data_IF_739189358308
#
_entry.id   IF_739189358308
#
_cell.length_a   1.000
_cell.length_b   1.000
_cell.length_c   1.000
_cell.angle_alpha   90.00
_cell.angle_beta   90.00
_cell.angle_gamma   90.00
#
_symmetry.space_group_name_H-M   'P 1'
#
loop_
_entity.id
_entity.type
_entity.pdbx_description
1 polymer ?
#
# COMPACT_ATOMS: atom_id res chain seq x y z
N UNK A 1 2.65 12.31 -12.41
CA UNK A 1 2.36 11.96 -10.74
C UNK A 1 1.43 13.38 -10.01
N UNK A 2 0.64 12.44 -9.52
CA UNK A 2 -0.70 13.41 -8.30
C UNK A 2 -0.04 13.06 -7.04
N UNK A 3 0.03 14.36 -6.46
CA UNK A 3 0.56 14.47 -5.00
C UNK A 3 -0.71 14.13 -4.37
N UNK A 4 -0.48 13.73 -3.27
CA UNK A 4 -1.86 13.31 -2.09
C UNK A 4 -1.69 13.89 -0.50
N UNK A 5 -2.27 14.09 0.30
CA UNK A 5 -1.77 13.12 1.46
C UNK A 5 -2.71 11.73 2.18
N UNK A 6 -1.27 11.24 2.90
CA UNK A 6 -2.42 10.03 3.30
C UNK A 6 -3.50 9.90 3.73
N UNK A 7 -4.35 11.00 4.48
CA UNK A 7 -5.66 10.73 4.76
C UNK A 7 -6.31 10.90 3.68
N UNK A 8 -6.29 11.70 2.59
CA UNK A 8 -6.55 11.67 1.32
C UNK A 8 -6.83 10.29 0.41
N UNK A 9 -5.24 9.83 0.59
CA UNK A 9 -5.17 8.29 -0.09
C UNK A 9 -6.35 7.28 0.66
N UNK A 10 -6.25 7.66 1.87
CA UNK A 10 -7.10 6.84 2.79
C UNK A 10 -8.84 6.98 2.47
N UNK A 11 -8.86 8.08 2.43
CA UNK A 11 -10.34 8.22 2.11
C UNK A 11 -10.53 7.89 1.11
N UNK A 12 -10.07 7.89 -0.53
CA UNK A 12 -10.33 7.12 -1.66
C UNK A 12 -10.39 5.72 -1.59
N UNK A 13 -9.00 5.31 -1.17
CA UNK A 13 -9.37 3.71 -0.99
C UNK A 13 -10.65 3.23 0.24
N UNK A 14 -10.85 3.80 0.73
CA UNK A 14 -12.32 3.50 1.80
C UNK A 14 -13.20 3.80 1.03
N UNK A 15 -13.65 4.92 0.23
CA UNK A 15 -14.59 5.13 -0.98
C UNK A 15 -14.58 3.99 -1.61
N UNK A 16 -13.90 3.05 -2.10
CA UNK A 16 -13.85 1.96 -2.75
C UNK A 16 -14.16 0.83 -2.00
N UNK A 17 -13.64 0.72 -0.92
CA UNK A 17 -14.09 -0.67 0.11
C UNK A 17 -15.32 -0.67 0.33
N UNK A 18 -15.51 0.58 0.28
CA UNK A 18 -17.67 1.33 1.15
C UNK A 18 -18.55 0.99 -0.45
N UNK A 19 -17.95 1.25 -1.39
CA UNK A 19 -18.88 0.99 -2.48
C UNK A 19 -19.18 2.69 -2.82
N UNK A 20 -18.62 3.37 -2.11
CA UNK A 20 -18.75 5.06 -1.76
C UNK A 20 -18.19 5.61 -3.42
N UNK A 21 -19.02 6.52 -4.20
CA UNK A 21 -18.44 7.70 -5.22
C UNK A 21 -17.25 8.67 -4.66
N UNK A 22 -16.90 9.03 -3.62
CA UNK A 22 -16.12 9.67 -2.63
C UNK A 22 -16.31 9.58 -0.62
N UNK A 23 -15.23 10.10 -0.28
CA UNK A 23 -15.37 10.50 0.81
C UNK A 23 -15.40 11.76 1.44
N UNK A 24 -15.67 12.38 2.23
CA UNK A 24 -15.56 13.73 2.69
C UNK A 24 -14.89 14.11 3.41
N UNK A 25 -13.37 15.11 3.54
CA UNK A 25 -12.78 15.60 4.29
C UNK A 25 -12.17 16.91 4.52
N UNK A 26 -12.55 17.33 5.91
CA UNK A 26 -12.18 18.75 6.14
C UNK A 26 -10.95 19.42 6.48
N UNK A 27 -9.59 18.36 6.38
CA UNK A 27 -8.31 18.01 7.32
C UNK A 27 -7.14 18.70 6.41
N UNK A 28 -7.60 18.91 5.09
CA UNK A 28 -6.83 19.94 4.03
C UNK A 28 -7.61 21.51 3.06
N UNK A 29 -8.98 21.54 3.50
CA UNK A 29 -8.92 22.55 3.30
C UNK A 29 -8.57 23.74 4.04
N UNK A 30 -8.44 24.70 2.65
CA UNK A 30 -7.16 25.84 2.79
C UNK A 30 -5.69 25.54 2.39
N UNK A 31 -5.75 24.10 2.30
CA UNK A 31 -4.55 24.11 1.76
C UNK A 31 -3.98 23.93 0.32
N UNK A 32 -2.80 24.10 0.15
CA UNK A 32 -2.49 24.25 -1.23
C UNK A 32 -2.83 22.88 -2.08
N UNK A 33 -2.41 21.86 -1.58
CA UNK A 33 -2.76 20.41 -2.60
C UNK A 33 -4.32 20.50 -3.25
N UNK A 34 -4.98 21.20 -2.75
CA UNK A 34 -6.60 21.16 -3.49
C UNK A 34 -6.48 21.79 -4.42
N UNK A 35 -5.50 23.00 -4.60
CA UNK A 35 -5.51 23.86 -5.83
C UNK A 35 -4.55 23.14 -7.11
N UNK A 36 -4.04 21.81 -6.53
CA UNK A 36 -2.71 21.15 -7.76
C UNK A 36 -3.97 19.74 -7.49
N UNK A 37 -5.36 19.56 -7.41
CA UNK A 37 -5.58 18.59 -7.31
C UNK A 37 -7.29 19.01 -8.40
N UNK A 38 -7.26 18.84 -9.64
CA UNK A 38 -8.57 19.26 -10.40
C UNK A 38 -9.64 18.13 -10.20
N UNK A 39 -8.89 16.88 -9.80
CA UNK A 39 -10.22 16.03 -9.33
C UNK A 39 -10.99 16.15 -8.20
N UNK A 40 -10.47 16.86 -7.37
CA UNK A 40 -11.03 17.03 -6.06
C UNK A 40 -12.06 18.08 -5.37
N UNK A 41 -13.12 18.02 -5.33
CA UNK A 41 -14.02 19.46 -5.10
C UNK A 41 -14.60 19.65 -3.64
N UNK A 42 -14.34 20.94 -3.69
CA UNK A 42 -15.09 21.68 -2.24
C UNK A 42 -16.50 22.23 -2.26
N UNK A 43 -16.93 21.35 -1.71
CA UNK A 43 -18.46 21.47 -1.91
C UNK A 43 -19.10 21.69 -0.42
N UNK A 44 -19.89 22.50 0.15
CA UNK A 44 -20.92 22.90 1.38
C UNK A 44 -21.58 21.09 1.15
N UNK A 45 -21.17 20.40 2.92
CA UNK A 45 -21.89 19.24 3.24
C UNK A 45 -23.13 19.53 3.33
N UNK A 46 -24.18 18.45 2.70
CA UNK A 46 -25.34 18.83 2.35
C UNK A 46 -26.32 18.35 3.20
N UNK A 47 -26.00 18.02 4.70
CA UNK A 47 -26.09 17.58 6.13
C UNK A 47 -26.54 18.81 6.68
N UNK A 48 -25.93 19.78 6.50
CA UNK A 48 -25.58 21.18 6.96
C UNK A 48 -27.02 22.30 6.43
N UNK A 49 -27.75 22.52 7.43
CA UNK A 49 -28.85 23.69 6.77
C UNK A 49 -28.49 25.20 7.34
N UNK A 50 -28.25 26.52 6.21
CA UNK A 50 -28.27 27.67 7.01
C UNK A 50 -27.06 28.28 7.00
N UNK A 51 -25.76 27.26 6.92
CA UNK A 51 -24.85 27.89 6.96
C UNK A 51 -23.94 27.00 6.25
N UNK A 52 -22.60 28.07 5.84
CA UNK A 52 -21.82 27.10 5.00
C UNK A 52 -20.57 26.17 5.70
N UNK A 53 -20.36 24.87 5.45
CA UNK A 53 -19.86 24.04 6.22
C UNK A 53 -19.24 23.62 5.03
N UNK A 54 -17.95 23.67 4.49
CA UNK A 54 -16.89 23.09 3.24
C UNK A 54 -16.41 21.95 3.74
N UNK A 55 -16.23 20.84 2.80
CA UNK A 55 -15.77 19.77 2.90
C UNK A 55 -14.98 19.74 1.77
N UNK A 56 -14.08 18.82 1.78
CA UNK A 56 -13.35 18.29 0.11
C UNK A 56 -13.82 17.18 -0.43
N UNK A 57 -14.72 16.95 -1.23
CA UNK A 57 -15.19 15.27 -1.67
C UNK A 57 -13.56 14.53 -2.40
N UNK A 58 -13.76 13.65 -1.85
CA UNK A 58 -12.11 12.77 -2.26
C UNK A 58 -12.14 11.86 -2.95
N UNK A 59 -12.12 11.75 -4.63
CA UNK A 59 -13.14 10.47 -5.25
C UNK A 59 -12.20 9.51 -4.53
N UNK A 60 -13.45 8.36 -4.87
CA UNK A 60 -12.73 7.09 -5.05
C UNK A 60 -11.23 6.67 -5.79
N UNK A 61 -10.47 5.86 -5.08
CA UNK A 61 -9.58 5.30 -5.47
C UNK A 61 -9.56 3.44 -5.63
N UNK A 62 -9.72 2.93 -6.71
CA UNK A 62 -9.58 1.81 -7.33
C UNK A 62 -8.51 1.12 -8.19
N UNK A 63 -7.76 0.65 -7.19
CA UNK A 63 -6.54 -0.17 -7.31
C UNK A 63 -6.36 -0.61 -8.70
N UNK A 64 -5.83 -1.49 -9.70
CA UNK A 64 -6.10 -2.43 -10.37
C UNK A 64 -5.45 -3.64 -9.32
N UNK A 65 -3.96 -3.21 -9.02
CA UNK A 65 -3.25 -4.28 -8.46
C UNK A 65 -2.87 -3.29 -7.02
N UNK A 66 -2.94 -4.07 -6.10
CA UNK A 66 -1.93 -4.02 -4.46
C UNK A 66 -0.81 -4.84 -4.26
N UNK A 67 0.23 -4.43 -3.78
CA UNK A 67 1.75 -5.15 -4.02
C UNK A 67 2.21 -5.26 -3.09
N UNK A 68 2.45 -5.63 -2.04
CA UNK A 68 2.91 -5.72 -0.65
C UNK A 68 3.85 -6.83 0.01
N UNK A 69 4.64 -6.95 0.79
CA UNK A 69 5.10 -7.42 1.46
C UNK A 69 5.19 -7.84 3.22
N UNK A 70 5.08 -8.92 3.46
CA UNK A 70 4.63 -9.01 4.85
C UNK A 70 5.71 -10.42 5.61
N UNK A 71 5.78 -10.38 6.84
CA UNK A 71 6.14 -11.27 7.60
C UNK A 71 5.98 -12.86 7.27
N UNK A 72 4.54 -13.13 7.23
CA UNK A 72 4.33 -14.99 7.30
C UNK A 72 3.19 -14.61 5.96
N UNK A 73 3.08 -15.88 5.72
CA UNK A 73 1.38 -16.36 5.34
C UNK A 73 1.14 -18.02 5.47
N UNK A 74 -0.24 -18.32 6.04
CA UNK A 74 -0.29 -19.94 5.67
C UNK A 74 -0.73 -20.46 4.49
N UNK A 75 -0.79 -21.79 4.81
CA UNK A 75 -1.24 -22.55 3.50
C UNK A 75 -2.30 -22.02 2.99
N UNK A 76 -3.17 -21.79 3.71
CA UNK A 76 -4.70 -21.62 3.13
C UNK A 76 -4.84 -19.99 2.37
N UNK A 77 -3.46 -19.00 2.07
CA UNK A 77 -3.20 -18.17 1.47
C UNK A 77 -3.76 -16.72 3.18
N UNK A 78 -3.47 -16.93 3.98
CA UNK A 78 -3.87 -16.05 4.64
C UNK A 78 -2.74 -15.16 5.20
N UNK A 79 -2.60 -13.64 5.08
CA UNK A 79 -1.62 -13.50 5.62
C UNK A 79 -1.27 -12.55 6.78
N UNK A 80 -0.48 -12.37 7.35
CA UNK A 80 -0.16 -11.88 8.89
C UNK A 80 0.32 -10.63 8.12
N UNK A 81 -0.44 -9.26 8.49
CA UNK A 81 0.19 -7.93 8.38
C UNK A 81 0.32 -7.31 9.99
N UNK A 82 0.48 -8.20 10.53
CA UNK A 82 0.50 -7.20 12.43
C UNK A 82 -0.50 -6.02 12.52
N UNK A 83 0.53 -5.11 12.26
CA UNK A 83 -0.13 -3.60 13.02
C UNK A 83 -0.47 -2.63 11.97
N UNK A 84 0.05 -3.08 10.14
CA UNK A 84 -0.03 -2.47 9.06
C UNK A 84 -1.77 -2.88 8.74
N UNK A 85 -2.29 -2.18 9.81
CA UNK A 85 -3.93 -2.39 9.07
C UNK A 85 -4.33 -1.41 7.53
N UNK A 86 -3.43 -0.32 7.49
CA UNK A 86 -3.71 0.02 6.07
C UNK A 86 -3.29 -1.05 4.75
N UNK A 87 -2.89 -2.17 4.94
CA UNK A 87 -2.91 -3.03 3.75
C UNK A 87 -4.29 -4.24 3.79
N UNK A 88 -5.32 -3.47 5.05
CA UNK A 88 -6.42 -4.17 4.52
C UNK A 88 -7.34 -3.39 3.61
N UNK A 89 -7.31 -2.01 3.87
CA UNK A 89 -7.98 -1.29 2.88
C UNK A 89 -7.29 -1.33 1.78
N UNK A 90 -6.11 -1.07 1.38
CA UNK A 90 -5.71 -1.48 -0.42
C UNK A 90 -6.10 -2.93 -0.59
N UNK A 91 -5.74 -3.71 0.02
CA UNK A 91 -6.32 -5.31 -0.61
C UNK A 91 -7.96 -5.16 -1.12
N UNK A 92 -8.68 -4.56 0.15
CA UNK A 92 -9.86 -4.55 -0.48
C UNK A 92 -10.24 -3.65 -1.30
N UNK A 93 -9.66 -2.97 -1.60
CA UNK A 93 -9.83 -1.42 -2.09
C UNK A 93 -9.30 -2.04 -3.61
N UNK A 94 -8.41 -3.01 -4.00
CA UNK A 94 -7.83 -3.32 -5.10
C UNK A 94 -8.60 -4.34 -5.56
N UNK A 95 -8.27 -4.75 -7.54
CA UNK A 95 -9.05 -5.95 -7.80
C UNK A 95 -8.14 -7.14 -7.51
N UNK A 96 -6.73 -7.09 -7.76
CA UNK A 96 -5.71 -7.62 -7.73
C UNK A 96 -4.90 -7.41 -6.56
N UNK A 97 -4.71 -8.06 -5.02
CA UNK A 97 -3.85 -8.43 -4.44
C UNK A 97 -2.74 -9.52 -4.49
N UNK A 98 -1.39 -9.29 -4.69
CA UNK A 98 -0.29 -9.73 -4.36
C UNK A 98 0.81 -9.69 -3.55
N UNK A 99 1.14 -10.66 -2.84
CA UNK A 99 1.73 -10.39 -1.61
C UNK A 99 2.79 -11.09 -1.27
N UNK A 100 4.09 -10.84 -1.15
CA UNK A 100 5.61 -11.83 -1.10
C UNK A 100 5.46 -11.71 0.26
N UNK A 101 6.08 -13.18 0.87
CA UNK A 101 6.11 -13.06 2.30
C UNK A 101 7.69 -13.27 2.69
N UNK A 102 8.29 -13.54 3.51
CA UNK A 102 9.63 -13.81 4.58
C UNK A 102 9.73 -15.51 4.59
N UNK A 103 8.22 -15.99 4.68
CA UNK A 103 8.50 -17.61 5.00
C UNK A 103 7.10 -18.15 4.81
N UNK A 104 6.72 -19.29 5.13
CA UNK A 104 5.51 -19.75 5.58
C UNK A 104 5.22 -19.98 6.60
N UNK A 105 3.55 -19.98 7.33
CA UNK A 105 3.65 -20.06 8.11
C UNK A 105 2.50 -21.91 8.37
N UNK A 106 3.48 -22.51 8.95
CA UNK A 106 2.66 -23.84 9.36
C UNK A 106 1.46 -23.89 10.65
N UNK A 107 0.13 -24.65 9.42
CA UNK A 107 -1.09 -24.18 10.31
C UNK A 107 -1.60 -23.07 9.78
N UNK A 108 -2.69 -22.98 10.46
CA UNK A 108 -4.03 -21.53 10.22
C UNK A 108 -3.51 -20.18 11.20
N UNK A 109 -3.48 -19.19 10.48
CA UNK A 109 -2.95 -17.74 11.54
C UNK A 109 -4.15 -17.60 12.08
N UNK A 110 -5.58 -17.56 11.59
CA UNK A 110 -6.30 -17.68 13.13
C UNK A 110 -6.86 -18.77 14.01
N UNK A 111 -5.55 -19.49 14.18
CA UNK A 111 -5.85 -20.93 15.12
C UNK A 111 -5.01 -19.96 16.59
N UNK A 112 -3.94 -19.12 15.87
CA UNK A 112 -3.14 -18.10 16.96
C UNK A 112 -3.54 -16.89 17.37
N UNK A 113 -4.13 -16.97 18.81
CA UNK A 113 -5.33 -15.81 19.57
C UNK A 113 -3.99 -14.59 18.99
N UNK A 114 -2.78 -14.73 19.36
CA UNK A 114 -1.68 -13.49 19.29
C UNK A 114 -1.53 -13.48 17.72
N UNK A 115 -1.58 -13.98 16.86
CA UNK A 115 -1.67 -13.89 15.36
C UNK A 115 -2.91 -13.27 14.70
N UNK A 116 -4.14 -14.02 15.15
CA UNK A 116 -5.15 -13.91 14.34
C UNK A 116 -5.81 -12.08 14.28
N UNK A 117 -5.44 -11.46 15.41
CA UNK A 117 -5.73 -9.96 15.27
C UNK A 117 -5.14 -8.98 14.05
N UNK A 118 -4.09 -9.52 13.46
CA UNK A 118 -3.26 -8.99 12.48
C UNK A 118 -2.99 -10.03 11.44
N UNK A 119 -4.35 -10.81 11.24
CA UNK A 119 -3.86 -11.20 9.53
C UNK A 119 -5.14 -10.88 9.03
N UNK A 120 -4.68 -10.64 7.79
CA UNK A 120 -5.48 -10.75 6.49
C UNK A 120 -6.11 -11.98 6.05
N UNK A 121 -7.23 -11.73 5.79
CA UNK A 121 -7.86 -13.36 5.13
C UNK A 121 -7.67 -13.24 3.77
N UNK A 122 -6.84 -14.49 2.96
CA UNK A 122 -7.07 -15.09 1.89
C UNK A 122 -7.74 -14.95 1.00
N UNK A 123 -9.16 -14.42 1.56
CA UNK A 123 -10.21 -13.64 0.96
C UNK A 123 -10.16 -12.30 0.28
N UNK A 124 -9.40 -11.48 0.38
CA UNK A 124 -8.43 -10.32 -0.46
C UNK A 124 -7.28 -10.60 -1.07
N UNK A 125 -6.40 -11.43 -0.73
CA UNK A 125 -5.41 -12.22 -1.37
C UNK A 125 -5.85 -13.06 -2.58
N UNK A 126 -4.88 -12.72 -3.84
CA UNK A 126 -5.21 -12.97 -5.00
C UNK A 126 -4.12 -14.08 -5.28
N UNK A 127 -2.49 -13.77 -4.76
CA UNK A 127 -1.27 -14.58 -4.67
C UNK A 127 -0.60 -14.37 -3.85
N UNK A 128 0.44 -15.38 -3.22
CA UNK A 128 1.06 -15.44 -2.15
C UNK A 128 2.69 -16.36 -2.90
N UNK A 129 3.74 -15.56 -2.94
CA UNK A 129 4.88 -15.92 -3.28
C UNK A 129 6.18 -15.77 -1.82
N UNK A 130 6.58 -16.43 -1.95
CA UNK A 130 7.71 -16.90 -0.83
C UNK A 130 9.12 -16.15 -1.53
N UNK A 131 9.42 -15.04 -0.75
CA UNK A 131 10.76 -14.28 -1.02
C UNK A 131 11.42 -13.65 0.34
N UNK A 132 12.23 -14.32 0.35
CA UNK A 132 13.19 -14.38 1.70
C UNK A 132 13.78 -12.72 1.33
N UNK A 133 13.85 -11.96 2.77
CA UNK A 133 14.66 -10.44 2.32
C UNK A 133 13.77 -9.69 1.13
N UNK A 134 12.63 -9.77 0.90
CA UNK A 134 11.92 -9.41 -0.23
C UNK A 134 12.16 -7.73 -0.05
N UNK A 135 12.03 -7.18 1.02
CA UNK A 135 12.26 -5.74 1.24
C UNK A 135 13.25 -5.11 1.00
N UNK A 136 14.61 -6.18 0.27
CA UNK A 136 15.83 -5.05 -0.05
C UNK A 136 15.44 -4.57 -1.39
N UNK A 137 16.43 -3.61 -1.00
CA UNK A 137 17.60 -2.76 -0.86
C UNK A 137 16.72 -2.07 0.26
N UNK A 138 15.99 -1.88 0.67
CA UNK A 138 15.17 -1.82 2.17
C UNK A 138 15.00 -2.09 3.24
N UNK A 139 15.73 -2.02 4.22
CA UNK A 139 15.07 -2.64 5.43
C UNK A 139 13.65 -2.77 5.68
N UNK A 140 13.56 -4.23 6.79
CA UNK A 140 11.95 -4.58 7.43
C UNK A 140 12.40 -4.66 8.18
N UNK A 141 11.49 -3.57 9.20
CA UNK A 141 11.28 -3.58 10.94
C UNK A 141 11.41 -4.68 11.52
N UNK A 142 12.18 -4.90 12.16
CA UNK A 142 11.99 -6.09 13.03
C UNK A 142 12.97 -7.84 12.84
N UNK A 143 13.10 -7.48 11.42
CA UNK A 143 13.69 -8.79 10.61
C UNK A 143 15.06 -8.31 9.99
N UNK A 144 15.19 -7.68 9.17
CA UNK A 144 16.40 -6.99 8.63
C UNK A 144 16.90 -5.62 8.52
N UNK A 145 18.14 -4.79 8.51
CA UNK A 145 18.31 -3.22 8.16
C UNK A 145 18.22 -3.41 6.44
N UNK A 146 18.47 -1.86 6.13
CA UNK A 146 18.66 -1.67 4.53
C UNK A 146 19.80 -2.26 4.38
N UNK A 147 20.28 -2.42 2.82
CA UNK A 147 21.49 -1.91 2.19
C UNK A 147 21.91 -1.28 1.85
N UNK A 148 22.66 -0.53 2.57
CA UNK A 148 23.44 0.83 2.06
C UNK A 148 24.20 0.99 0.96
N UNK A 149 25.16 -0.15 0.88
CA UNK A 149 25.46 0.15 -0.48
C UNK A 149 25.03 -0.35 -1.41
N UNK A 150 24.00 -0.75 -1.53
CA UNK A 150 23.03 -1.04 -2.64
C UNK A 150 22.21 -0.07 -3.20
N UNK A 151 21.74 0.75 -1.99
CA UNK A 151 21.06 1.88 -1.95
C UNK A 151 21.71 3.22 -2.74
N UNK A 152 23.44 3.14 -2.33
CA UNK A 152 24.30 3.87 -2.83
C UNK A 152 24.23 3.65 -4.63
N UNK A 153 24.19 2.84 -4.83
CA UNK A 153 24.52 2.00 -6.03
C UNK A 153 23.69 2.17 -7.49
N UNK A 154 22.04 2.09 -6.71
CA UNK A 154 20.55 2.41 -6.93
C UNK A 154 21.09 4.49 -7.05
N UNK A 155 21.21 5.09 -6.41
CA UNK A 155 21.37 6.74 -6.29
C UNK A 155 22.06 7.04 -7.27
N UNK A 156 23.21 6.51 -7.73
CA UNK A 156 23.92 6.72 -8.13
C UNK A 156 23.84 6.18 -10.33
N UNK A 157 22.88 4.95 -9.95
CA UNK A 157 22.40 4.35 -11.33
C UNK A 157 21.75 5.53 -12.26
N UNK A 158 20.78 5.56 -11.15
CA UNK A 158 19.60 6.31 -10.76
C UNK A 158 19.41 8.00 -11.99
N UNK A 159 21.00 8.32 -11.91
CA UNK A 159 21.07 9.63 -12.78
C UNK A 159 21.09 9.98 -14.07
N UNK A 160 20.90 8.98 -14.69
CA UNK A 160 20.66 8.63 -16.11
C UNK A 160 19.92 7.54 -16.56
N UNK A 161 19.47 7.42 -17.72
CA UNK A 161 18.69 6.31 -18.11
C UNK A 161 19.57 5.21 -18.34
N UNK A 162 20.31 4.90 -18.91
CA UNK A 162 21.65 4.27 -19.30
C UNK A 162 22.35 3.52 -18.12
N UNK A 163 22.81 3.97 -16.97
CA UNK A 163 22.86 3.62 -16.02
C UNK A 163 21.78 3.31 -15.11
N UNK A 164 20.46 3.70 -15.06
CA UNK A 164 19.60 2.88 -14.48
C UNK A 164 18.99 1.63 -15.35
N UNK A 165 19.14 1.74 -16.28
CA UNK A 165 18.78 0.58 -17.27
C UNK A 165 19.60 -0.65 -16.88
N UNK A 166 21.26 -0.29 -16.80
CA UNK A 166 22.26 -1.49 -16.39
C UNK A 166 22.27 -2.02 -14.84
N UNK A 167 21.94 -1.16 -14.10
CA UNK A 167 21.35 -1.24 -12.67
C UNK A 167 20.21 -2.22 -12.56
N UNK A 168 19.14 -2.05 -13.36
CA UNK A 168 17.82 -2.97 -13.37
C UNK A 168 18.18 -4.56 -13.90
N UNK A 169 18.87 -4.56 -15.40
CA UNK A 169 19.87 -5.75 -15.29
C UNK A 169 20.08 -6.67 -14.76
N UNK A 170 21.06 -5.98 -13.78
CA UNK A 170 21.72 -6.70 -13.17
C UNK A 170 20.59 -6.96 -12.16
N UNK A 171 20.10 -6.37 -11.38
CA UNK A 171 18.95 -6.90 -10.09
C UNK A 171 18.31 -7.76 -10.74
N UNK A 172 17.47 -7.88 -11.84
CA UNK A 172 16.53 -9.04 -12.52
C UNK A 172 17.37 -10.28 -12.85
N UNK A 173 18.86 -10.31 -13.23
CA UNK A 173 19.52 -11.41 -13.47
C UNK A 173 19.88 -11.78 -12.05
N UNK A 174 20.01 -11.33 -11.40
CA UNK A 174 20.07 -11.89 -9.41
C UNK A 174 18.88 -12.80 -9.05
N UNK A 175 17.75 -12.32 -9.56
CA UNK A 175 16.13 -12.57 -9.20
C UNK A 175 15.82 -13.90 -9.80
N UNK A 176 16.55 -14.15 -11.12
CA UNK A 176 16.73 -15.35 -11.86
C UNK A 176 17.57 -16.83 -11.22
N UNK A 177 18.60 -15.96 -10.33
CA UNK A 177 19.30 -17.60 -10.16
C UNK A 177 19.31 -17.71 -8.41
N UNK A 178 18.58 -16.91 -8.00
CA UNK A 178 17.72 -17.08 -6.68
C UNK A 178 16.93 -18.42 -6.45
#
# INVERSE_FOLDING_TARGET
LKEATCPAIHAGLQATEKGAPFLPLRGILGSDIVRFRPDWRVIDNPLVDGASDPIVAIPAIAPDVALFHCPMADDAGNVWIGRERDLVTMAHAATTTLVTVERRYEGNLYDDPALAAGTLSSFYVTAVAEAAEGCKPLGFPGHYGEDAEDLRAYAKASRDDAGFAAYLDQTLRHAEVA
#
